data_IF_726243900478
#
_entry.id   IF_726243900478
#
_cell.length_a   1.000
_cell.length_b   1.000
_cell.length_c   1.000
_cell.angle_alpha   90.00
_cell.angle_beta   90.00
_cell.angle_gamma   90.00
#
_symmetry.space_group_name_H-M   'P 1'
#
loop_
_entity.id
_entity.type
_entity.pdbx_description
1 polymer ?
#
# COMPACT_ATOMS: atom_id res chain seq x y z
N UNK A 1 -12.35 -21.92 20.70
CA UNK A 1 -11.91 -20.95 19.71
C UNK A 1 -10.80 -19.92 19.75
N UNK A 2 -9.71 -19.89 18.89
CA UNK A 2 -8.94 -18.79 18.78
C UNK A 2 -9.06 -17.38 18.84
N UNK A 3 -8.11 -16.80 20.37
CA UNK A 3 -8.89 -15.42 20.71
C UNK A 3 -8.60 -14.25 19.77
N UNK A 4 -7.74 -14.57 18.69
CA UNK A 4 -7.45 -13.31 17.54
C UNK A 4 -8.90 -13.66 16.89
N UNK A 5 -9.64 -14.82 16.65
CA UNK A 5 -10.97 -15.10 15.72
C UNK A 5 -11.95 -14.28 16.65
N UNK A 6 -11.90 -13.31 17.66
CA UNK A 6 -12.70 -12.75 18.82
C UNK A 6 -12.69 -11.32 18.49
N UNK A 7 -11.60 -11.34 18.26
CA UNK A 7 -10.90 -9.83 18.12
C UNK A 7 -11.42 -9.32 16.48
N UNK A 8 -11.50 -10.25 15.67
CA UNK A 8 -11.62 -9.67 14.64
C UNK A 8 -13.06 -9.88 14.17
N UNK A 9 -13.82 -10.75 14.88
CA UNK A 9 -15.33 -10.40 14.67
C UNK A 9 -16.04 -9.79 15.95
N UNK A 10 -15.11 -8.60 16.77
CA UNK A 10 -15.56 -7.80 17.23
C UNK A 10 -16.59 -6.27 16.63
N UNK A 11 -17.70 -6.25 16.90
CA UNK A 11 -18.44 -5.19 16.39
C UNK A 11 -17.62 -3.98 16.02
N UNK A 12 -17.32 -3.30 17.30
CA UNK A 12 -16.12 -1.96 17.59
C UNK A 12 -15.12 -2.23 17.01
N UNK A 13 -14.34 -3.52 16.27
CA UNK A 13 -12.81 -3.13 15.80
C UNK A 13 -13.03 -3.38 14.00
N UNK A 14 -14.68 -4.04 13.53
CA UNK A 14 -14.64 -4.33 12.11
C UNK A 14 -14.83 -2.78 11.56
N UNK A 15 -15.03 -1.89 12.25
CA UNK A 15 -14.80 -0.69 10.94
C UNK A 15 -13.32 -0.56 10.81
N UNK A 16 -12.24 -0.24 11.64
CA UNK A 16 -11.15 -0.50 11.43
C UNK A 16 -10.70 -1.21 10.85
N UNK A 17 -10.62 -2.53 10.79
CA UNK A 17 -10.12 -3.84 9.98
C UNK A 17 -10.52 -3.83 8.95
N UNK A 18 -12.06 -3.09 7.96
CA UNK A 18 -12.36 -2.89 7.04
C UNK A 18 -11.85 -2.05 6.66
N UNK A 19 -11.41 -0.86 7.07
CA UNK A 19 -10.72 0.50 6.63
C UNK A 19 -9.10 0.33 6.02
N UNK A 20 -8.71 -0.68 6.87
CA UNK A 20 -7.33 -1.28 6.78
C UNK A 20 -7.36 -2.36 5.67
N UNK A 21 -7.80 -3.00 5.73
CA UNK A 21 -8.22 -4.11 4.23
C UNK A 21 -8.31 -3.16 3.17
N UNK A 22 -9.07 -2.09 3.52
CA UNK A 22 -9.30 -1.17 2.00
C UNK A 22 -8.65 -0.61 1.32
N UNK A 23 -7.80 0.04 2.41
CA UNK A 23 -6.48 0.84 2.21
C UNK A 23 -5.46 -0.38 1.71
N UNK A 24 -5.43 -1.48 1.95
CA UNK A 24 -4.49 -2.30 1.44
C UNK A 24 -4.54 -2.63 -0.31
N UNK A 25 -6.13 -3.14 -0.41
CA UNK A 25 -6.53 -3.15 -1.65
C UNK A 25 -6.58 -1.90 -2.32
N UNK A 26 -6.64 -0.83 -1.91
CA UNK A 26 -5.84 0.26 -2.68
C UNK A 26 -4.47 0.16 -3.28
N UNK A 27 -3.84 -0.23 -2.16
CA UNK A 27 -2.21 -0.29 -2.17
C UNK A 27 -1.93 -1.41 -3.53
N UNK A 28 -2.56 -2.12 -3.95
CA UNK A 28 -2.26 -3.38 -4.76
C UNK A 28 -2.46 -2.83 -6.02
N UNK A 29 -4.24 -2.24 -6.16
CA UNK A 29 -4.58 -1.79 -7.22
C UNK A 29 -3.15 -0.79 -8.20
N UNK A 30 -2.72 0.46 -6.77
CA UNK A 30 -2.11 0.97 -7.20
C UNK A 30 -0.61 0.34 -8.11
N UNK A 31 -0.07 -0.31 -7.41
CA UNK A 31 1.27 -1.12 -7.82
C UNK A 31 0.89 -1.85 -9.45
N UNK A 32 -0.09 -2.15 -9.59
CA UNK A 32 -1.01 -2.68 -11.00
C UNK A 32 -1.22 -1.90 -12.06
N UNK A 33 -1.66 -0.51 -11.97
CA UNK A 33 -1.99 0.52 -12.34
C UNK A 33 -1.02 1.10 -13.31
N UNK A 34 -0.23 1.37 -12.87
CA UNK A 34 1.37 1.37 -13.79
C UNK A 34 1.41 0.27 -14.66
N UNK A 35 1.14 -0.81 -14.29
CA UNK A 35 1.74 -1.56 -15.24
C UNK A 35 0.66 -1.90 -16.26
N UNK A 36 -0.48 -2.08 -16.09
CA UNK A 36 -1.29 -1.76 -16.62
C UNK A 36 -1.96 -0.69 -18.13
N UNK A 37 -1.36 0.43 -17.51
CA UNK A 37 -1.20 1.57 -17.93
C UNK A 37 -0.03 1.93 -19.22
N UNK A 38 0.92 1.10 -19.08
CA UNK A 38 1.98 0.74 -19.84
C UNK A 38 2.18 0.68 -21.77
N UNK A 39 0.83 0.37 -21.65
CA UNK A 39 1.27 -0.37 -23.19
C UNK A 39 0.27 1.49 -23.83
N UNK A 40 -0.52 2.34 -23.17
CA UNK A 40 -1.12 3.49 -23.09
C UNK A 40 -0.10 4.44 -23.43
N UNK A 41 0.64 4.48 -22.09
CA UNK A 41 1.82 5.84 -22.14
C UNK A 41 2.82 5.57 -23.22
N UNK A 42 3.19 4.79 -23.40
CA UNK A 42 4.61 4.38 -24.46
C UNK A 42 4.05 4.94 -25.71
N UNK A 43 2.86 4.86 -26.21
CA UNK A 43 3.08 5.08 -27.76
C UNK A 43 2.42 6.93 -27.49
N UNK A 44 1.94 6.88 -26.71
CA UNK A 44 1.53 8.53 -26.96
C UNK A 44 2.78 9.27 -26.65
N UNK A 45 3.73 9.01 -26.19
CA UNK A 45 5.10 9.63 -25.53
C UNK A 45 6.38 9.39 -26.26
N UNK A 46 5.72 8.31 -28.06
CA UNK A 46 6.92 8.06 -28.56
C UNK A 46 7.94 7.19 -27.79
N UNK A 47 8.20 6.77 -26.36
CA UNK A 47 9.06 6.36 -25.81
C UNK A 47 9.35 5.06 -25.80
N UNK A 48 10.30 4.76 -25.95
CA UNK A 48 10.88 2.56 -26.03
C UNK A 48 10.24 1.62 -24.97
N UNK A 49 9.93 0.87 -24.52
CA UNK A 49 9.63 0.15 -23.53
C UNK A 49 10.52 0.09 -22.72
N UNK A 50 11.69 -0.26 -23.05
CA UNK A 50 12.91 0.16 -22.00
C UNK A 50 13.17 1.46 -21.18
N UNK A 51 12.60 2.76 -21.95
CA UNK A 51 13.22 3.73 -21.28
C UNK A 51 11.74 3.94 -20.46
N UNK A 52 10.37 3.62 -20.60
CA UNK A 52 9.56 4.04 -20.08
C UNK A 52 9.60 2.93 -18.64
N UNK A 53 10.26 1.53 -18.83
CA UNK A 53 10.42 1.03 -17.95
C UNK A 53 11.25 1.12 -17.18
N UNK A 54 12.48 2.02 -17.71
CA UNK A 54 13.36 2.68 -16.42
C UNK A 54 12.67 3.70 -15.60
N UNK A 55 11.70 4.80 -16.65
CA UNK A 55 11.25 5.57 -15.68
C UNK A 55 10.08 5.53 -14.45
N UNK A 56 9.19 4.34 -15.07
CA UNK A 56 7.89 3.87 -14.10
C UNK A 56 8.62 3.13 -13.11
N UNK A 57 9.92 2.23 -13.29
CA UNK A 57 10.39 1.44 -12.32
C UNK A 57 11.39 2.45 -11.23
N UNK A 58 12.79 2.84 -11.97
CA UNK A 58 13.60 3.26 -11.06
C UNK A 58 13.11 5.04 -10.38
N UNK A 59 12.46 5.93 -11.20
CA UNK A 59 11.80 7.37 -10.57
C UNK A 59 10.88 6.59 -9.50
N UNK A 60 9.92 5.91 -9.83
CA UNK A 60 8.56 5.76 -9.00
C UNK A 60 9.44 4.57 -7.93
N UNK A 61 9.91 3.73 -7.78
CA UNK A 61 10.69 2.41 -6.30
C UNK A 61 11.16 3.54 -5.44
N UNK A 62 11.98 4.32 -5.54
CA UNK A 62 12.86 5.15 -4.39
C UNK A 62 11.58 6.50 -3.98
N UNK A 63 11.08 7.19 -4.74
CA UNK A 63 9.85 7.91 -4.35
C UNK A 63 8.43 6.71 -3.57
N UNK A 64 8.16 5.98 -3.46
CA UNK A 64 7.22 5.30 -3.51
C UNK A 64 7.89 4.43 -2.13
N UNK A 65 9.14 4.09 -1.96
CA UNK A 65 9.86 3.26 -0.92
C UNK A 65 10.02 4.54 0.07
N UNK A 66 10.26 6.08 -0.29
CA UNK A 66 10.16 7.23 0.92
C UNK A 66 8.81 7.33 1.49
N UNK A 67 8.05 7.18 0.63
CA UNK A 67 6.56 7.86 0.68
C UNK A 67 6.22 6.45 1.69
N UNK A 68 6.12 5.14 1.51
CA UNK A 68 6.19 3.94 2.19
C UNK A 68 6.63 4.45 3.34
N UNK A 69 7.87 4.30 3.57
CA UNK A 69 8.72 4.23 4.85
C UNK A 69 7.80 5.63 6.08
N UNK A 70 7.72 6.73 5.15
CA UNK A 70 7.24 8.43 6.02
C UNK A 70 5.83 7.73 6.24
N UNK A 71 4.62 6.99 5.70
CA UNK A 71 3.33 6.63 5.94
C UNK A 71 3.61 5.57 7.19
N UNK A 72 4.81 4.43 6.87
CA UNK A 72 4.93 3.85 8.08
C UNK A 72 5.25 4.40 9.10
N UNK A 73 5.81 5.17 9.53
CA UNK A 73 6.02 5.69 11.22
C UNK A 73 4.99 6.43 11.36
N UNK A 74 4.28 7.28 10.35
CA UNK A 74 3.24 7.58 10.63
C UNK A 74 1.96 7.08 11.01
N UNK A 75 2.04 6.09 10.26
CA UNK A 75 1.04 4.39 11.34
C UNK A 75 1.70 4.21 12.69
N UNK A 76 3.17 4.12 12.70
CA UNK A 76 3.32 3.65 14.37
C UNK A 76 3.05 4.73 15.06
N UNK A 77 3.07 5.93 14.66
CA UNK A 77 2.81 7.19 15.69
C UNK A 77 1.67 6.99 16.07
N UNK A 78 0.48 6.71 14.88
CA UNK A 78 -0.67 7.06 15.44
C UNK A 78 -1.64 5.32 16.26
N UNK A 79 -1.18 4.30 16.35
CA UNK A 79 -1.46 3.47 16.99
C UNK A 79 -0.57 2.89 18.15
N UNK A 80 0.09 3.83 19.18
CA UNK A 80 0.54 3.40 20.02
C UNK A 80 -0.19 2.26 21.43
N UNK A 81 -1.52 2.06 21.81
CA UNK A 81 -1.94 1.68 22.99
C UNK A 81 -1.98 -0.24 22.24
N UNK A 82 -1.61 -0.55 20.95
CA UNK A 82 -1.58 -2.02 20.58
C UNK A 82 -0.46 -2.89 20.69
N UNK A 83 0.67 -1.92 20.12
CA UNK A 83 2.17 -2.41 20.25
C UNK A 83 2.70 -2.99 21.80
N UNK A 84 2.05 -2.36 22.68
CA UNK A 84 2.35 -2.61 23.99
C UNK A 84 2.16 -3.72 25.20
N UNK A 85 0.61 -4.45 24.06
CA UNK A 85 0.28 -5.29 24.85
C UNK A 85 0.43 -6.56 24.92
N UNK A 86 1.90 -6.62 23.94
CA UNK A 86 2.43 -7.86 23.82
C UNK A 86 3.93 -8.21 24.19
N UNK A 87 4.42 -7.06 25.34
CA UNK A 87 5.29 -7.88 26.22
C UNK A 87 4.39 -8.28 28.07
#
# INVERSE_FOLDING_TARGET
>A
MPLALKLFLNEKSLPFTILSDSINMLNFVDRQLIASFANFIVPDLGLTDTQFGFLTSLAFIPFYSIMGLFMGVLADTVNRPKLIALE
#
